data_IF_421328040796
#
_entry.id   IF_421328040796
#
_cell.length_a   1.000
_cell.length_b   1.000
_cell.length_c   1.000
_cell.angle_alpha   90.00
_cell.angle_beta   90.00
_cell.angle_gamma   90.00
#
_symmetry.space_group_name_H-M   'P 1'
#
loop_
_entity.id
_entity.type
_entity.pdbx_description
1 polymer ?
#
# COMPACT_ATOMS: atom_id res chain seq x y z
N UNK A 1 4.52 -1.24 0.92
CA UNK A 1 4.53 -2.71 0.39
C UNK A 1 5.24 -3.35 0.94
N UNK A 2 6.67 -3.65 0.39
CA UNK A 2 7.70 -4.76 0.78
C UNK A 2 7.38 -5.76 2.31
N UNK A 3 7.33 -4.47 2.88
CA UNK A 3 6.90 -4.65 4.46
C UNK A 3 5.57 -5.77 4.61
N UNK A 4 4.50 -5.76 3.95
CA UNK A 4 3.47 -6.60 3.66
C UNK A 4 3.29 -7.96 3.31
N UNK A 5 4.19 -8.03 2.58
CA UNK A 5 4.71 -9.02 1.59
C UNK A 5 5.67 -10.07 2.22
N UNK A 6 6.04 -10.30 3.17
CA UNK A 6 6.84 -10.91 3.87
C UNK A 6 6.38 -12.25 4.26
N UNK A 7 6.36 -13.44 4.81
CA UNK A 7 5.73 -14.67 4.81
C UNK A 7 5.15 -14.21 6.41
N UNK A 8 3.69 -14.38 6.32
CA UNK A 8 2.59 -14.36 7.34
C UNK A 8 3.27 -15.24 8.35
N UNK A 9 3.38 -14.37 9.46
CA UNK A 9 3.27 -14.95 10.99
C UNK A 9 4.89 -14.44 11.25
N UNK A 10 5.66 -13.98 10.06
CA UNK A 10 6.98 -13.48 10.05
C UNK A 10 7.31 -11.75 9.96
N UNK A 11 5.94 -10.78 9.90
CA UNK A 11 6.42 -9.46 9.67
C UNK A 11 6.46 -8.90 10.87
N UNK A 12 7.26 -8.46 11.13
CA UNK A 12 7.62 -7.72 12.86
C UNK A 12 8.20 -6.19 12.34
N UNK A 13 7.18 -5.28 12.93
CA UNK A 13 7.71 -4.32 13.42
C UNK A 13 8.18 -3.40 15.14
N UNK A 14 8.81 -2.54 15.28
CA UNK A 14 9.37 -1.48 16.29
C UNK A 14 8.25 -0.74 16.85
N UNK A 15 8.06 -0.82 18.34
CA UNK A 15 7.06 -0.44 18.88
C UNK A 15 6.86 1.10 18.57
N UNK A 16 7.67 2.50 18.35
CA UNK A 16 7.63 3.40 18.15
C UNK A 16 7.67 3.57 16.69
N UNK A 17 7.62 2.88 15.48
CA UNK A 17 8.01 2.78 14.28
C UNK A 17 6.37 3.19 13.42
N UNK A 18 6.10 3.69 12.39
CA UNK A 18 4.59 4.18 11.92
C UNK A 18 4.82 3.19 10.11
N UNK A 19 3.76 3.20 10.10
CA UNK A 19 3.76 3.00 8.61
C UNK A 19 2.25 3.93 7.99
N UNK A 20 3.03 4.05 6.71
CA UNK A 20 2.12 4.83 5.89
C UNK A 20 1.79 4.23 4.69
N UNK A 21 0.90 3.82 4.14
CA UNK A 21 0.04 3.88 2.71
C UNK A 21 -0.06 4.77 2.10
N UNK A 22 -0.36 4.88 0.56
CA UNK A 22 -0.99 6.11 -0.15
C UNK A 22 -0.62 5.13 -1.85
N UNK A 23 -1.43 6.04 -2.63
CA UNK A 23 -1.46 5.60 -4.16
C UNK A 23 -0.16 6.05 -4.74
N UNK A 24 0.35 5.07 -5.73
CA UNK A 24 1.51 5.65 -6.52
C UNK A 24 1.38 7.09 -7.07
N UNK A 25 2.53 7.86 -7.04
CA UNK A 25 2.63 8.96 -7.69
C UNK A 25 2.97 9.18 -9.02
N UNK A 26 2.85 9.64 -10.10
CA UNK A 26 3.13 9.98 -11.21
C UNK A 26 2.89 11.19 -11.49
N UNK A 27 3.66 11.92 -12.85
CA UNK A 27 3.63 12.76 -14.12
C UNK A 27 3.68 12.51 -15.46
N UNK A 28 2.62 12.99 -16.25
CA UNK A 28 2.90 13.15 -17.50
C UNK A 28 3.04 14.36 -18.31
N UNK A 29 4.16 14.12 -19.62
CA UNK A 29 4.09 15.11 -20.25
C UNK A 29 4.48 14.81 -21.47
N UNK A 30 4.08 15.95 -23.04
CA UNK A 30 4.45 15.37 -24.53
C UNK A 30 3.32 15.01 -25.16
N UNK A 31 3.14 14.70 -26.05
CA UNK A 31 2.42 14.44 -26.95
C UNK A 31 1.23 13.49 -26.14
N UNK A 32 -0.04 13.66 -26.88
CA UNK A 32 -1.22 13.18 -26.20
C UNK A 32 -1.37 11.58 -26.07
N UNK A 33 -0.65 10.60 -26.68
CA UNK A 33 -0.27 9.44 -27.02
C UNK A 33 0.26 8.86 -25.49
N UNK A 34 1.89 9.70 -25.80
CA UNK A 34 2.52 9.46 -24.19
C UNK A 34 1.95 9.74 -23.07
N UNK A 35 0.68 10.98 -22.91
CA UNK A 35 0.36 11.21 -21.77
C UNK A 35 -0.71 10.23 -21.89
N UNK A 36 -1.31 9.32 -22.11
CA UNK A 36 -2.21 8.71 -22.53
C UNK A 36 -1.60 6.95 -22.10
N UNK A 37 -0.45 6.55 -22.43
CA UNK A 37 0.19 5.35 -22.06
C UNK A 37 0.66 5.54 -20.69
N UNK A 38 1.29 6.79 -19.94
CA UNK A 38 1.47 7.18 -19.06
C UNK A 38 0.29 6.60 -17.40
N UNK A 39 -0.71 7.54 -18.25
CA UNK A 39 -2.42 7.48 -17.34
C UNK A 39 -2.38 6.12 -17.34
N UNK A 40 -2.42 4.82 -17.94
CA UNK A 40 -2.68 3.91 -18.26
C UNK A 40 -2.34 3.00 -17.83
N UNK A 41 -0.75 3.17 -17.50
CA UNK A 41 0.21 2.44 -16.69
C UNK A 41 0.13 2.89 -15.03
N UNK A 42 -0.23 4.28 -14.93
CA UNK A 42 -0.31 4.44 -13.44
C UNK A 42 -1.52 3.81 -12.97
N UNK A 43 -2.65 4.10 -13.59
CA UNK A 43 -4.03 2.84 -12.82
C UNK A 43 -3.62 1.71 -13.19
N UNK A 44 -3.04 0.86 -14.05
CA UNK A 44 -2.65 -0.27 -13.80
C UNK A 44 -1.55 -0.74 -12.39
N UNK A 45 -0.75 0.03 -12.38
CA UNK A 45 0.55 0.19 -10.66
C UNK A 45 -0.79 0.44 -9.68
N UNK A 46 -1.44 1.31 -9.48
CA UNK A 46 -2.67 1.76 -8.53
C UNK A 46 -3.56 0.50 -8.17
N UNK A 47 -4.01 -0.43 -9.31
CA UNK A 47 -4.61 -1.20 -9.47
C UNK A 47 -4.15 -2.64 -8.40
N UNK A 48 -2.89 -2.65 -9.10
CA UNK A 48 -2.20 -4.14 -8.74
C UNK A 48 -1.75 -3.99 -7.09
N UNK A 49 -0.72 -2.21 -7.22
CA UNK A 49 -0.38 -2.65 -5.78
C UNK A 49 -1.64 -2.68 -4.07
N UNK A 50 -3.08 -1.84 -4.55
CA UNK A 50 -4.13 -2.05 -3.61
C UNK A 50 -3.92 -3.56 -3.84
N UNK A 51 -4.46 -4.34 -4.59
CA UNK A 51 -5.11 -6.04 -4.99
C UNK A 51 -3.81 -6.12 -4.39
N UNK A 52 -2.42 -6.44 -4.25
CA UNK A 52 -1.26 -7.07 -3.39
C UNK A 52 -1.46 -6.81 -1.86
N UNK A 53 -1.89 -5.45 -1.52
CA UNK A 53 -2.37 -4.81 -0.33
C UNK A 53 -3.20 -5.64 -0.11
N UNK A 54 -4.61 -5.41 -0.13
CA UNK A 54 -5.59 -6.36 0.52
C UNK A 54 -5.19 -7.77 0.45
N UNK A 55 -4.68 -8.64 -0.48
CA UNK A 55 -4.28 -9.58 -0.50
C UNK A 55 -3.54 -10.62 1.01
N UNK A 56 -2.60 -9.25 1.16
CA UNK A 56 -1.43 -9.20 2.16
C UNK A 56 -1.90 -9.33 3.64
N UNK A 57 -2.55 -8.33 3.48
CA UNK A 57 -3.23 -7.44 4.53
C UNK A 57 -4.48 -8.62 5.33
N UNK A 58 -5.56 -8.83 4.04
CA UNK A 58 -6.84 -9.69 4.45
C UNK A 58 -7.80 -8.52 4.14
N UNK A 59 -7.92 -7.21 4.02
CA UNK A 59 -8.46 -6.20 3.90
C UNK A 59 -9.38 -6.24 2.47
N UNK A 60 -10.58 -6.17 2.88
CA UNK A 60 -11.21 -5.95 1.64
C UNK A 60 -11.03 -4.78 0.27
N UNK A 61 -10.81 -5.12 -0.75
CA UNK A 61 -9.85 -4.37 -2.10
C UNK A 61 -10.70 -2.93 -1.84
N UNK A 62 -12.09 -2.61 -1.79
CA UNK A 62 -12.50 -1.28 -1.40
C UNK A 62 -12.03 -0.56 -0.04
N UNK A 63 -11.72 -1.12 0.47
CA UNK A 63 -11.15 -0.77 2.08
C UNK A 63 -9.74 0.09 1.88
N UNK A 64 -9.02 -0.68 1.20
CA UNK A 64 -7.20 -0.26 0.75
C UNK A 64 -7.36 0.55 -0.59
N UNK A 65 -8.28 0.32 -1.40
CA UNK A 65 -8.52 1.65 -2.43
C UNK A 65 -8.90 3.16 -1.84
N UNK A 66 -9.72 3.12 -0.74
CA UNK A 66 -10.05 4.55 -0.16
C UNK A 66 -8.82 4.52 0.60
N UNK A 67 -8.35 3.74 1.59
CA UNK A 67 -7.07 3.97 2.63
C UNK A 67 -6.14 4.51 1.79
N UNK A 68 -5.21 4.12 0.73
CA UNK A 68 -4.65 4.36 -0.31
C UNK A 68 -4.86 5.83 -0.93
N UNK A 69 -6.29 6.45 -1.19
CA UNK A 69 -6.45 7.47 -2.03
C UNK A 69 -5.68 8.52 -1.44
N UNK A 70 -5.26 8.78 -0.21
CA UNK A 70 -4.23 9.88 0.65
C UNK A 70 -3.04 8.73 1.57
N UNK A 71 -2.56 9.57 1.89
CA UNK A 71 -1.73 9.41 3.09
C UNK A 71 -2.57 8.79 4.21
N UNK A 72 -2.13 7.57 4.34
CA UNK A 72 -2.79 7.07 5.65
C UNK A 72 -1.80 6.34 6.21
N UNK A 73 -1.59 7.47 7.81
CA UNK A 73 -0.36 6.60 8.79
C UNK A 73 -1.21 6.14 9.90
N UNK A 74 -0.67 4.73 10.34
CA UNK A 74 -0.64 3.89 11.07
C UNK A 74 0.30 3.65 12.31
N UNK A 75 0.32 4.10 13.69
CA UNK A 75 1.07 3.34 14.72
C UNK A 75 1.65 2.05 14.53
N UNK A 76 2.29 1.31 14.91
CA UNK A 76 3.09 0.07 14.81
C UNK A 76 1.64 -1.09 15.48
N UNK A 77 0.84 -0.54 16.13
CA UNK A 77 -0.41 -1.66 16.73
C UNK A 77 -1.05 -1.68 15.73
N UNK A 78 -2.01 -0.08 15.45
CA UNK A 78 -2.44 0.08 13.88
C UNK A 78 -1.82 -0.57 12.52
N UNK A 79 -1.03 -0.63 12.45
CA UNK A 79 -0.30 -1.61 11.34
C UNK A 79 -0.83 -2.76 11.22
N UNK A 80 -0.29 -3.41 12.76
CA UNK A 80 -0.99 -5.06 12.98
C UNK A 80 -2.34 -4.98 12.92
N UNK A 81 -3.02 -4.25 13.51
CA UNK A 81 -4.47 -4.57 13.64
C UNK A 81 -5.12 -4.46 11.93
N UNK A 82 -4.45 -3.27 11.15
CA UNK A 82 -4.85 -3.20 9.86
C UNK A 82 -4.49 -4.82 8.60
N UNK A 83 -3.03 -5.41 9.43
CA UNK A 83 -2.71 -6.74 8.82
C UNK A 83 -1.15 -6.20 7.60
N UNK A 84 -0.57 -5.28 8.32
CA UNK A 84 0.10 -4.94 7.26
C UNK A 84 1.47 -5.70 8.31
N UNK A 85 1.60 -5.80 9.07
CA UNK A 85 2.49 -6.41 10.34
C UNK A 85 2.05 -7.40 10.95
N UNK A 86 2.32 -8.47 11.32
CA UNK A 86 2.25 -9.60 12.36
C UNK A 86 2.12 -9.37 13.73
N UNK A 87 3.47 -8.74 14.31
CA UNK A 87 3.82 -8.87 15.76
C UNK A 87 4.56 -7.00 15.83
N UNK A 88 4.05 -6.69 16.57
CA UNK A 88 5.41 -5.48 17.74
C UNK A 88 6.33 -6.14 18.65
N UNK A 89 7.31 -6.24 18.01
CA UNK A 89 8.90 -6.45 18.30
C UNK A 89 8.94 -5.89 19.88
N UNK A 90 9.45 -6.76 21.21
CA UNK A 90 9.89 -5.66 22.03
C UNK A 90 11.54 -5.67 22.46
#
# INVERSE_FOLDING_TARGET
IILSQGQKGKRFILPNAEVMIHQPWGGAQGQASDIEITAKHIIKTKNRLNTMLAKATGQKLAQVEKDTDRDFFMDADEAMKYGIVDKVYK
#
